data_IF_433491826323
#
_entry.id   IF_433491826323
#
_cell.length_a   1.000
_cell.length_b   1.000
_cell.length_c   1.000
_cell.angle_alpha   90.00
_cell.angle_beta   90.00
_cell.angle_gamma   90.00
#
_symmetry.space_group_name_H-M   'P 1'
#
loop_
_entity.id
_entity.type
_entity.pdbx_description
1 polymer ?
#
# COMPACT_ATOMS: atom_id res chain seq x y z
N UNK A 1 -14.24 -0.02 -18.51
CA UNK A 1 -13.58 1.57 -18.79
C UNK A 1 -12.54 0.91 -20.04
N UNK A 2 -11.62 0.28 -19.51
CA UNK A 2 -10.26 0.42 -20.85
C UNK A 2 -10.72 -0.16 -21.96
N UNK A 3 -11.46 -1.46 -22.06
CA UNK A 3 -12.11 -1.16 -23.44
C UNK A 3 -12.48 -0.51 -24.38
N UNK A 4 -13.14 0.39 -23.74
CA UNK A 4 -13.67 1.49 -24.34
C UNK A 4 -12.68 2.53 -25.05
N UNK A 5 -11.27 2.47 -24.04
CA UNK A 5 -10.73 3.46 -23.65
C UNK A 5 -9.51 3.35 -24.84
N UNK A 6 -9.30 1.88 -25.08
CA UNK A 6 -8.66 1.65 -26.31
C UNK A 6 -9.37 1.08 -27.30
N UNK A 7 -10.78 1.25 -27.75
CA UNK A 7 -11.12 1.02 -29.02
C UNK A 7 -10.11 1.62 -30.19
N UNK A 8 -9.98 2.58 -30.37
CA UNK A 8 -9.39 3.29 -31.56
C UNK A 8 -8.05 3.34 -31.37
N UNK A 9 -7.46 2.37 -30.18
CA UNK A 9 -6.09 2.13 -30.51
C UNK A 9 -5.52 1.07 -31.79
N UNK A 10 -4.42 1.71 -31.78
CA UNK A 10 -3.52 0.95 -33.37
C UNK A 10 -3.60 -0.71 -32.24
N UNK A 11 -3.65 -1.77 -33.55
CA UNK A 11 -3.36 -3.12 -33.00
C UNK A 11 -1.86 -3.23 -32.15
N UNK A 12 -2.15 -4.38 -31.12
CA UNK A 12 -0.70 -4.04 -30.35
C UNK A 12 0.41 -4.35 -30.67
N UNK A 13 0.82 -4.96 -31.69
CA UNK A 13 1.93 -4.71 -32.28
C UNK A 13 2.48 -3.89 -33.30
N UNK A 14 1.88 -2.75 -33.28
CA UNK A 14 2.20 -1.21 -34.01
C UNK A 14 1.72 -0.33 -32.96
N UNK A 15 1.30 -0.48 -31.68
CA UNK A 15 0.88 0.80 -31.14
C UNK A 15 2.53 1.44 -30.27
N UNK A 16 2.56 2.64 -30.09
CA UNK A 16 3.77 3.09 -29.37
C UNK A 16 3.22 4.20 -27.97
N UNK A 17 3.79 4.39 -27.45
CA UNK A 17 3.53 4.99 -25.92
C UNK A 17 2.64 6.06 -26.16
N UNK A 18 2.78 6.58 -27.46
CA UNK A 18 2.32 7.90 -27.30
C UNK A 18 1.06 8.06 -27.79
N UNK A 19 0.51 6.32 -28.70
CA UNK A 19 -0.80 6.44 -28.60
C UNK A 19 -1.96 5.82 -27.98
N UNK A 20 -0.90 5.77 -26.39
CA UNK A 20 -2.00 5.34 -25.78
C UNK A 20 -2.82 6.74 -24.85
N UNK A 21 -4.09 6.53 -24.84
CA UNK A 21 -4.71 7.64 -24.08
C UNK A 21 -4.59 7.50 -22.52
N UNK A 22 -4.21 8.65 -22.28
CA UNK A 22 -4.11 9.53 -20.96
C UNK A 22 -4.93 8.89 -20.01
N UNK A 23 -4.82 8.31 -18.86
CA UNK A 23 -6.07 7.89 -17.86
C UNK A 23 -6.12 8.45 -16.61
N UNK A 24 -6.99 9.55 -16.20
CA UNK A 24 -6.91 10.14 -14.99
C UNK A 24 -7.83 9.65 -13.58
N UNK A 25 -6.96 9.79 -12.45
CA UNK A 25 -7.56 9.74 -11.21
C UNK A 25 -9.07 9.50 -11.14
N UNK A 26 -9.62 10.90 -11.35
CA UNK A 26 -10.93 10.76 -11.53
C UNK A 26 -12.00 9.95 -12.26
N UNK A 27 -11.64 9.28 -13.20
CA UNK A 27 -12.33 8.65 -13.85
C UNK A 27 -11.94 6.86 -13.45
N UNK A 28 -10.68 6.72 -13.55
CA UNK A 28 -10.69 5.66 -12.34
C UNK A 28 -11.17 5.47 -11.09
N UNK A 29 -11.52 6.61 -10.24
CA UNK A 29 -12.29 6.34 -9.27
C UNK A 29 -13.99 6.38 -9.55
N UNK A 30 -14.12 7.01 -10.57
CA UNK A 30 -15.84 6.97 -11.18
C UNK A 30 -16.08 5.84 -11.71
N UNK A 31 -15.00 5.08 -12.05
CA UNK A 31 -15.25 3.80 -13.15
C UNK A 31 -14.97 2.14 -12.10
N UNK A 32 -14.35 2.86 -11.13
CA UNK A 32 -13.59 1.79 -10.38
C UNK A 32 -14.19 0.24 -10.71
N UNK A 33 -15.25 -0.12 -10.54
CA UNK A 33 -16.12 -1.25 -10.90
C UNK A 33 -15.84 -2.20 -11.86
N UNK A 34 -15.88 -1.16 -12.84
CA UNK A 34 -16.11 -1.37 -14.72
C UNK A 34 -14.49 -1.93 -14.62
N UNK A 35 -13.34 -1.03 -14.52
CA UNK A 35 -11.94 -1.54 -14.85
C UNK A 35 -11.54 -2.51 -13.49
N UNK A 36 -12.13 -2.29 -12.38
CA UNK A 36 -11.07 -3.23 -11.73
C UNK A 36 -11.78 -4.87 -12.44
N UNK A 37 -10.13 -6.05 -12.13
CA UNK A 37 -10.62 -7.00 -12.57
C UNK A 37 -10.99 -8.04 -11.49
N UNK A 38 -10.64 -7.65 -10.30
CA UNK A 38 -11.20 -8.87 -9.28
C UNK A 38 -12.45 -8.04 -9.18
N UNK A 39 -13.14 -9.06 -9.19
CA UNK A 39 -14.72 -8.65 -9.66
C UNK A 39 -15.57 -9.13 -8.29
N UNK A 40 -14.81 -9.93 -7.24
CA UNK A 40 -15.55 -9.92 -5.93
C UNK A 40 -15.25 -8.44 -4.93
N UNK A 41 -14.55 -7.26 -5.82
CA UNK A 41 -14.50 -5.92 -4.65
C UNK A 41 -14.81 -5.05 -4.92
N UNK A 42 -16.00 -4.63 -5.15
CA UNK A 42 -16.43 -3.50 -5.14
C UNK A 42 -15.84 -2.55 -4.71
N UNK A 43 -16.11 -0.83 -5.02
CA UNK A 43 -15.45 0.06 -4.41
C UNK A 43 -16.09 0.52 -3.42
N UNK A 44 -17.28 0.11 -2.90
CA UNK A 44 -17.86 0.41 -1.46
C UNK A 44 -17.12 -0.79 -0.68
N UNK A 45 -17.62 -1.82 -0.96
CA UNK A 45 -16.60 -2.97 -0.12
C UNK A 45 -15.53 -2.21 0.19
N UNK A 46 -14.28 -1.57 -0.69
CA UNK A 46 -13.07 -1.43 -0.56
C UNK A 46 -13.42 -0.37 0.74
N UNK A 47 -13.96 0.90 0.69
CA UNK A 47 -14.23 2.07 0.97
C UNK A 47 -14.90 1.64 2.63
N UNK A 48 -15.54 0.44 2.33
CA UNK A 48 -15.97 0.58 4.17
C UNK A 48 -15.09 0.08 5.00
N UNK A 49 -14.02 -1.15 4.07
CA UNK A 49 -12.87 -1.59 4.90
C UNK A 49 -11.79 -0.27 5.16
N UNK A 50 -11.65 0.25 4.11
CA UNK A 50 -10.71 1.69 4.73
C UNK A 50 -11.41 2.51 5.53
N UNK A 51 -12.67 2.49 6.20
CA UNK A 51 -12.88 3.12 7.13
C UNK A 51 -12.54 3.16 8.46
N UNK A 52 -12.62 1.64 8.80
CA UNK A 52 -12.02 1.20 10.05
C UNK A 52 -10.96 1.28 10.17
N UNK A 53 -10.18 1.93 10.88
CA UNK A 53 -8.99 1.89 11.45
C UNK A 53 -8.40 0.89 12.24
N UNK A 54 -8.89 -0.21 12.75
CA UNK A 54 -8.87 -1.35 13.13
C UNK A 54 -7.82 -2.83 11.88
N UNK A 55 -8.56 -1.90 10.85
CA UNK A 55 -8.08 -3.33 9.50
C UNK A 55 -7.11 -2.34 8.96
N UNK A 56 -6.52 -1.31 9.47
CA UNK A 56 -5.30 -1.42 8.84
C UNK A 56 -3.95 -2.31 8.95
N UNK A 57 -3.99 -2.70 7.21
CA UNK A 57 -2.84 -3.89 6.91
C UNK A 57 -3.62 -5.43 7.31
N UNK A 58 -4.87 -4.93 7.09
CA UNK A 58 -5.84 -6.65 6.97
C UNK A 58 -6.25 -6.71 5.46
N UNK A 59 -6.11 -7.56 4.80
CA UNK A 59 -6.08 -8.31 3.56
C UNK A 59 -7.73 -8.35 3.68
N UNK A 60 -8.15 -7.87 2.29
CA UNK A 60 -9.49 -8.05 2.53
C UNK A 60 -9.45 -9.68 1.08
N UNK A 61 -9.62 -10.68 1.65
CA UNK A 61 -9.62 -11.73 0.97
C UNK A 61 -8.20 -12.40 0.49
N UNK A 62 -8.05 -12.07 -0.79
CA UNK A 62 -6.69 -12.27 -1.52
C UNK A 62 -5.99 -10.79 -1.72
N UNK A 63 -6.05 -9.69 -1.49
CA UNK A 63 -5.68 -8.56 -1.93
C UNK A 63 -6.00 -7.87 -0.36
N UNK A 64 -4.92 -6.90 -0.60
CA UNK A 64 -4.49 -5.54 0.24
C UNK A 64 -4.70 -4.21 0.06
N UNK A 65 -5.66 -3.54 0.24
CA UNK A 65 -6.54 -2.50 0.18
C UNK A 65 -5.79 -1.09 0.58
N UNK A 66 -5.40 -0.31 -0.07
CA UNK A 66 -4.88 1.44 0.42
C UNK A 66 -5.52 2.47 -0.01
N UNK A 67 -5.52 3.12 0.99
CA UNK A 67 -5.52 4.63 0.09
C UNK A 67 -4.87 5.88 -0.20
N UNK A 68 -4.41 6.75 -1.24
CA UNK A 68 -3.90 7.86 -1.10
C UNK A 68 -4.43 9.13 -0.61
N UNK A 69 -3.35 10.11 -0.04
CA UNK A 69 -4.04 11.43 0.90
C UNK A 69 -4.80 12.15 0.39
N UNK A 70 -5.33 12.09 -0.93
CA UNK A 70 -6.46 12.58 -1.79
C UNK A 70 -6.22 14.25 -1.76
N UNK A 71 -5.12 14.60 -2.13
CA UNK A 71 -4.45 15.95 -2.60
C UNK A 71 -5.34 16.76 -3.37
N UNK A 72 -5.98 16.09 -4.38
CA UNK A 72 -6.75 16.43 -5.19
C UNK A 72 -8.49 16.50 -4.99
N UNK A 73 -8.78 16.14 -3.75
CA UNK A 73 -10.18 16.41 -3.15
C UNK A 73 -10.90 14.76 -3.63
N UNK A 74 -10.53 13.68 -4.13
CA UNK A 74 -10.69 12.19 -4.21
C UNK A 74 -9.40 11.49 -4.17
N UNK A 75 -9.14 10.15 -2.42
CA UNK A 75 -8.37 9.15 -2.23
C UNK A 75 -8.69 8.55 -3.83
N UNK A 76 -7.45 7.87 -3.95
CA UNK A 76 -7.36 6.85 -4.87
C UNK A 76 -7.52 5.45 -3.83
N UNK A 77 -8.45 4.29 -4.33
CA UNK A 77 -8.03 3.28 -3.76
C UNK A 77 -7.28 2.58 -4.60
N UNK A 78 -6.51 2.11 -3.79
CA UNK A 78 -5.04 1.19 -4.27
C UNK A 78 -5.47 -0.39 -3.65
N UNK A 79 -5.11 -1.38 -5.16
CA UNK A 79 -5.66 -2.57 -4.71
C UNK A 79 -4.67 -3.55 -5.32
N UNK A 80 -3.97 -4.69 -4.19
CA UNK A 80 -2.61 -5.54 -4.74
C UNK A 80 -3.14 -6.81 -4.68
N UNK A 81 -3.02 -7.47 -5.47
CA UNK A 81 -2.97 -8.96 -5.31
C UNK A 81 -2.12 -9.37 -4.35
N UNK A 82 -2.35 -10.79 -3.26
CA UNK A 82 -1.44 -11.56 -2.57
C UNK A 82 0.05 -11.58 -3.49
N UNK A 83 -0.23 -12.22 -4.80
CA UNK A 83 1.03 -12.76 -5.71
C UNK A 83 1.69 -11.06 -5.85
N UNK A 84 1.49 -10.15 -6.01
CA UNK A 84 2.23 -8.56 -6.34
C UNK A 84 2.64 -8.52 -4.91
N UNK A 85 2.22 -8.87 -3.65
CA UNK A 85 2.88 -8.02 -2.24
C UNK A 85 4.27 -9.20 -1.92
N UNK A 86 4.08 -10.36 -2.47
CA UNK A 86 4.90 -11.22 -2.17
C UNK A 86 5.84 -11.29 -3.14
N UNK A 87 6.01 -11.19 -4.39
CA UNK A 87 6.88 -10.66 -5.18
C UNK A 87 7.59 -9.40 -4.55
N UNK A 88 6.50 -8.35 -4.71
CA UNK A 88 7.59 -6.87 -3.95
C UNK A 88 8.15 -7.37 -2.97
N UNK A 89 7.78 -8.35 -2.33
CA UNK A 89 8.46 -8.28 -0.63
C UNK A 89 9.38 -8.94 -1.05
N UNK A 90 9.91 -10.24 -1.84
CA UNK A 90 10.65 -11.00 -2.32
C UNK A 90 11.92 -10.34 -3.00
N UNK A 91 11.53 -9.26 -3.81
CA UNK A 91 12.60 -8.20 -4.38
C UNK A 91 12.95 -7.56 -3.39
N UNK A 92 11.99 -6.73 -2.44
CA UNK A 92 12.60 -5.83 -1.63
C UNK A 92 14.06 -6.29 -0.30
N UNK A 93 13.35 -7.83 -0.04
CA UNK A 93 14.40 -8.87 0.69
C UNK A 93 15.97 -9.71 -0.03
N UNK A 94 15.51 -10.17 -1.57
CA UNK A 94 16.67 -10.16 -2.03
C UNK A 94 17.96 -8.92 -2.03
N UNK A 95 17.35 -7.69 -2.30
CA UNK A 95 17.84 -5.97 -2.44
C UNK A 95 18.39 -5.32 -0.80
N UNK A 96 18.32 -6.77 0.20
CA UNK A 96 18.59 -6.07 1.53
C UNK A 96 19.85 -6.60 1.96
N UNK A 97 21.02 -5.97 1.27
CA UNK A 97 22.34 -6.39 1.66
C UNK A 97 23.02 -6.21 2.97
N UNK A 98 24.09 -6.58 2.82
CA UNK A 98 24.57 -6.76 3.95
C UNK A 98 24.93 -4.84 4.95
N UNK A 99 24.98 -4.44 3.90
CA UNK A 99 25.32 -3.03 4.46
C UNK A 99 23.95 -2.71 5.06
N UNK A 100 22.70 -2.65 4.78
CA UNK A 100 21.07 -2.63 5.73
C UNK A 100 21.20 -3.38 6.73
N UNK A 101 21.63 -4.22 6.77
CA UNK A 101 21.76 -5.33 7.88
C UNK A 101 22.74 -4.37 8.87
N UNK A 102 23.50 -4.17 8.77
CA UNK A 102 24.95 -3.22 9.52
C UNK A 102 24.05 -2.30 9.90
N UNK A 103 23.43 -0.85 9.28
CA UNK A 103 22.77 0.08 9.37
C UNK A 103 21.81 -0.67 10.44
N UNK A 104 21.39 -1.24 10.53
CA UNK A 104 19.69 -1.95 10.76
C UNK A 104 20.15 -2.55 12.76
N UNK A 105 21.76 -3.02 12.30
CA UNK A 105 22.34 -3.15 14.00
C UNK A 105 22.65 -2.21 14.33
N UNK A 106 23.08 -1.18 13.83
CA UNK A 106 23.74 -0.34 14.00
C UNK A 106 22.82 1.30 15.03
N UNK A 107 21.62 1.18 14.25
CA UNK A 107 20.30 1.83 14.29
C UNK A 107 19.93 1.68 15.83
N UNK A 108 19.45 0.11 15.99
CA UNK A 108 19.38 -0.69 16.73
C UNK A 108 20.20 -0.24 18.28
N UNK A 109 21.66 -0.58 17.89
CA UNK A 109 22.55 -0.13 18.99
C UNK A 109 22.60 1.40 19.68
N UNK A 110 22.44 2.20 18.63
CA UNK A 110 21.65 3.76 19.06
C UNK A 110 20.68 3.91 19.98
N UNK A 111 19.73 2.68 20.41
CA UNK A 111 18.82 2.59 20.88
C UNK A 111 17.50 3.09 20.25
N UNK A 112 17.50 3.98 19.03
CA UNK A 112 16.44 4.35 18.30
C UNK A 112 15.82 3.48 17.73
N UNK A 113 14.54 2.88 18.59
CA UNK A 113 13.12 1.87 18.42
C UNK A 113 12.49 1.86 17.45
N UNK A 114 11.88 3.43 16.97
CA UNK A 114 10.86 4.07 16.86
C UNK A 114 11.28 5.04 15.16
N UNK A 115 10.04 4.79 14.48
CA UNK A 115 9.62 5.50 13.30
C UNK A 115 8.56 5.74 13.37
N UNK A 116 8.38 7.60 12.99
CA UNK A 116 7.31 8.16 12.78
C UNK A 116 7.37 8.30 11.59
N UNK A 117 6.05 8.00 11.11
CA UNK A 117 5.20 8.05 10.34
C UNK A 117 4.13 9.43 9.76
N UNK A 118 3.97 10.15 9.32
CA UNK A 118 2.66 10.93 8.87
C UNK A 118 1.60 9.93 8.13
N UNK A 119 0.54 10.33 8.45
CA UNK A 119 -0.62 9.38 7.44
C UNK A 119 -1.16 8.34 8.83
N UNK A 120 -1.88 8.41 9.81
CA UNK A 120 -2.69 7.85 10.50
C UNK A 120 -3.82 7.16 9.84
N UNK A 121 -4.08 6.06 8.70
CA UNK A 121 -4.92 5.10 7.98
C UNK A 121 -4.01 4.63 6.96
N UNK A 122 -5.36 4.08 6.27
CA UNK A 122 -4.89 2.78 5.00
C UNK A 122 -3.92 3.28 4.17
N UNK A 123 -3.00 4.54 4.85
CA UNK A 123 -2.18 4.93 3.09
C UNK A 123 -1.05 3.74 2.94
N UNK A 124 -0.58 3.62 1.87
CA UNK A 124 0.13 2.55 1.31
C UNK A 124 1.39 2.06 2.67
N UNK A 125 2.32 3.23 2.69
CA UNK A 125 3.44 3.29 3.48
C UNK A 125 3.05 2.66 4.80
N UNK A 126 2.08 3.54 5.84
CA UNK A 126 1.44 2.89 7.25
C UNK A 126 1.25 1.03 6.80
N UNK A 127 0.13 0.95 6.21
CA UNK A 127 -0.60 0.33 5.44
C UNK A 127 -0.20 -0.97 5.14
N UNK A 128 0.92 -1.19 4.66
CA UNK A 128 2.22 -2.36 3.53
C UNK A 128 2.73 -2.74 5.10
N UNK A 129 3.05 -1.69 6.03
CA UNK A 129 4.24 -1.88 7.07
C UNK A 129 3.26 -3.01 7.71
N UNK A 130 1.99 -2.38 8.41
CA UNK A 130 1.08 -3.16 9.32
C UNK A 130 0.89 -4.65 9.04
N UNK A 131 0.68 -4.77 7.35
CA UNK A 131 0.51 -5.84 6.25
C UNK A 131 1.80 -6.85 6.88
N UNK A 132 3.06 -6.35 6.81
CA UNK A 132 4.16 -7.16 6.83
C UNK A 132 4.31 -7.62 8.66
N UNK A 133 3.54 -6.49 9.61
CA UNK A 133 3.95 -7.26 10.82
C UNK A 133 2.80 -8.43 11.15
N UNK A 134 1.84 -8.16 9.92
CA UNK A 134 0.80 -9.47 10.35
C UNK A 134 1.36 -10.45 9.60
N UNK A 135 1.61 -10.53 8.28
CA UNK A 135 1.94 -11.63 7.42
C UNK A 135 3.44 -12.56 8.46
N UNK A 136 4.57 -11.66 8.48
CA UNK A 136 5.37 -12.09 9.08
C UNK A 136 6.00 -11.98 10.55
N UNK A 137 5.75 -11.94 11.47
CA UNK A 137 5.77 -10.98 12.74
C UNK A 137 7.44 -11.14 13.13
N UNK A 138 8.09 -12.45 12.40
CA UNK A 138 9.72 -12.87 12.90
C UNK A 138 9.96 -11.46 12.34
N UNK A 139 10.07 -11.70 10.85
CA UNK A 139 10.64 -10.82 9.94
C UNK A 139 10.43 -9.11 10.22
N UNK A 140 9.28 -9.23 10.30
CA UNK A 140 9.31 -7.30 10.98
C UNK A 140 9.64 -7.47 12.32
N UNK A 141 10.11 -8.09 13.54
CA UNK A 141 10.33 -8.08 14.66
C UNK A 141 12.19 -7.61 14.40
N UNK A 142 12.83 -8.52 13.21
CA UNK A 142 14.07 -9.04 12.76
C UNK A 142 14.40 -7.24 12.18
N UNK A 143 13.42 -6.15 11.46
CA UNK A 143 13.50 -5.20 11.08
C UNK A 143 13.66 -4.31 12.04
N UNK A 144 12.83 -4.33 12.95
CA UNK A 144 13.29 -3.67 14.73
C UNK A 144 13.16 -2.22 14.38
N UNK A 145 12.22 -1.54 13.65
CA UNK A 145 11.57 -0.57 13.35
C UNK A 145 9.74 -0.72 14.25
N UNK A 146 9.60 -0.10 15.39
CA UNK A 146 8.12 0.36 15.78
C UNK A 146 8.29 1.47 14.98
N UNK A 147 6.84 1.21 13.80
CA UNK A 147 6.49 2.39 13.18
C UNK A 147 5.09 2.95 13.99
N UNK A 148 5.26 4.48 14.56
CA UNK A 148 4.64 5.36 14.90
C UNK A 148 3.57 6.04 14.37
N UNK A 149 2.63 5.71 14.35
CA UNK A 149 2.04 7.36 13.29
C UNK A 149 1.74 8.52 13.86
N UNK A 150 2.54 9.77 13.59
CA UNK A 150 2.15 10.80 14.23
C UNK A 150 1.56 11.17 14.75
N UNK A 151 -0.30 11.11 14.08
CA UNK A 151 -1.23 11.58 14.40
C UNK A 151 -2.04 10.85 15.48
N UNK A 152 -1.02 9.40 16.04
CA UNK A 152 -2.05 8.73 17.49
C UNK A 152 -1.48 9.71 18.37
N UNK A 153 -2.60 9.61 19.58
CA UNK A 153 -2.49 10.69 20.73
C UNK A 153 -1.06 10.23 21.16
N UNK A 154 -0.71 11.05 21.97
CA UNK A 154 0.72 11.13 22.47
C UNK A 154 0.48 10.26 24.05
N UNK A 155 -0.39 10.53 24.51
CA UNK A 155 -0.92 9.86 25.67
C UNK A 155 -0.58 7.99 25.43
N UNK A 156 -1.21 7.50 24.22
CA UNK A 156 -1.14 6.68 23.85
C UNK A 156 -0.21 6.10 23.32
N UNK A 157 1.31 6.49 23.11
CA UNK A 157 2.37 6.45 22.24
C UNK A 157 2.75 6.74 23.31
N UNK A 158 3.04 7.53 24.92
CA UNK A 158 3.94 7.28 25.94
C UNK A 158 3.79 5.48 26.33
N UNK A 159 2.56 5.63 26.65
CA UNK A 159 2.24 3.73 27.16
C UNK A 159 2.79 2.39 26.08
N UNK A 160 3.06 2.79 24.75
CA UNK A 160 3.50 1.79 24.67
C UNK A 160 5.10 1.37 24.18
N UNK A 161 6.01 2.69 24.42
CA UNK A 161 7.60 2.57 24.73
C UNK A 161 8.34 2.17 25.92
#
# INVERSE_FOLDING_TARGET
MFQRLYTDAPPSSEVELRDLPVTRKPDLMREFDDWLTIRSLSLDRAREHLRDIRKVGVPIDDVAVFQTSGTSGEPAVIVLPSSFVEYYFGIMMARFERYHWKLLRDVRKLGVRVTITGGNGHFAGNGLNKLVHRLNPALARGLGLNFIEAEQPIDRLVGKL
#
